data_IF_839336462011
#
_entry.id   IF_839336462011
#
_cell.length_a   1.000
_cell.length_b   1.000
_cell.length_c   1.000
_cell.angle_alpha   90.00
_cell.angle_beta   90.00
_cell.angle_gamma   90.00
#
_symmetry.space_group_name_H-M   'P 1'
#
loop_
_entity.id
_entity.type
_entity.pdbx_description
1 polymer ?
#
# COMPACT_ATOMS: atom_id res chain seq x y z
N UNK A 1 -0.22 -2.65 -4.95
CA UNK A 1 -1.55 -2.23 -4.72
C UNK A 1 -1.47 -0.79 -3.31
N UNK A 2 -1.85 -0.06 -2.98
CA UNK A 2 -1.98 0.44 -1.73
C UNK A 2 -2.97 2.49 -1.93
N UNK A 3 -3.35 2.36 -0.61
CA UNK A 3 -4.09 3.59 -0.35
C UNK A 3 -4.33 3.59 0.66
N UNK A 4 -5.49 5.08 0.75
CA UNK A 4 -6.07 5.53 2.22
C UNK A 4 -5.19 6.25 3.08
N UNK A 5 -4.47 6.28 2.75
CA UNK A 5 -2.66 6.80 3.90
C UNK A 5 -1.71 6.67 3.77
N UNK A 6 -1.13 7.78 4.13
CA UNK A 6 0.17 7.98 3.00
C UNK A 6 1.47 7.23 4.15
N UNK A 7 0.93 6.81 5.04
CA UNK A 7 1.94 5.37 6.10
C UNK A 7 1.97 4.24 4.75
N UNK A 8 1.01 3.94 4.10
CA UNK A 8 1.07 2.91 2.40
C UNK A 8 1.39 3.61 1.31
N UNK A 9 1.11 4.79 1.35
CA UNK A 9 1.32 4.67 0.31
C UNK A 9 2.70 5.28 -0.20
N UNK A 10 3.49 6.05 0.55
CA UNK A 10 4.83 6.29 0.62
C UNK A 10 6.02 5.30 0.36
N UNK A 11 5.56 4.56 1.31
CA UNK A 11 6.46 3.08 1.44
C UNK A 11 6.24 2.61 -0.10
N UNK A 12 5.06 2.24 -0.12
CA UNK A 12 4.69 1.48 -2.14
C UNK A 12 5.18 2.17 -3.01
N UNK A 13 5.52 3.86 -2.74
CA UNK A 13 6.19 5.09 -3.74
C UNK A 13 7.34 4.58 -3.92
N UNK A 14 8.18 4.42 -2.12
CA UNK A 14 9.62 4.05 -2.46
C UNK A 14 10.11 3.00 -3.30
N UNK A 15 9.73 1.73 -2.94
CA UNK A 15 9.55 0.32 -3.89
C UNK A 15 9.38 0.58 -5.25
N UNK A 16 8.17 1.21 -5.60
CA UNK A 16 7.45 0.93 -7.04
C UNK A 16 8.76 2.45 -7.50
N UNK A 17 9.69 3.14 -6.92
CA UNK A 17 10.83 4.30 -7.75
C UNK A 17 11.83 3.25 -7.98
N UNK A 18 12.30 1.94 -7.13
CA UNK A 18 13.58 1.34 -7.34
C UNK A 18 12.97 0.20 -8.27
N UNK A 19 11.75 -0.56 -7.97
CA UNK A 19 11.46 -1.25 -9.12
C UNK A 19 11.60 -1.05 -10.60
N UNK A 20 11.18 0.46 -10.73
CA UNK A 20 10.59 1.22 -12.24
C UNK A 20 12.32 1.79 -12.60
N UNK A 21 13.10 1.81 -11.56
CA UNK A 21 14.54 1.93 -11.60
C UNK A 21 15.30 0.30 -12.74
N UNK A 22 14.72 -0.62 -12.09
CA UNK A 22 14.99 -1.58 -12.72
C UNK A 22 14.41 -2.14 -13.94
N UNK A 23 13.89 -1.74 -14.46
CA UNK A 23 12.78 -1.73 -15.83
C UNK A 23 11.84 -2.15 -15.63
N UNK A 24 11.11 -2.34 -14.43
CA UNK A 24 9.83 -2.87 -14.17
C UNK A 24 8.41 -1.70 -14.54
N UNK A 25 7.47 -2.56 -14.94
CA UNK A 25 6.44 -1.69 -15.59
C UNK A 25 5.82 -1.58 -14.31
N UNK A 26 5.07 -0.70 -13.63
CA UNK A 26 4.54 -0.64 -12.59
C UNK A 26 3.01 0.03 -12.98
N UNK A 27 1.74 -0.42 -12.63
CA UNK A 27 0.30 0.00 -12.33
C UNK A 27 0.70 -0.26 -11.48
N UNK A 28 -0.31 0.66 -10.98
CA UNK A 28 -0.88 0.97 -9.32
C UNK A 28 -2.65 1.20 -9.33
N UNK A 29 -2.67 0.07 -8.88
CA UNK A 29 -4.22 -0.25 -8.26
C UNK A 29 -4.18 0.98 -6.71
N UNK A 30 -5.66 1.41 -7.07
CA UNK A 30 -5.99 2.28 -6.03
C UNK A 30 -7.53 2.72 -6.33
N UNK A 31 -7.94 3.75 -5.15
CA UNK A 31 -9.31 4.30 -4.67
C UNK A 31 -9.29 5.84 -5.54
N UNK A 32 -10.01 6.01 -6.61
CA UNK A 32 -10.23 7.43 -7.49
C UNK A 32 -10.51 8.53 -5.95
N UNK A 33 -10.70 8.17 -4.97
CA UNK A 33 -11.02 9.35 -4.36
C UNK A 33 -10.58 8.93 -3.36
N UNK A 34 -9.21 8.51 -3.57
CA UNK A 34 -8.36 8.33 -1.83
C UNK A 34 -7.03 9.41 -2.24
N UNK A 35 -6.31 9.25 -1.22
CA UNK A 35 -4.77 10.31 -1.36
C UNK A 35 -4.07 9.98 -2.43
N UNK A 36 -4.08 8.94 -2.72
CA UNK A 36 -3.39 8.12 -3.88
C UNK A 36 -3.48 8.42 -5.27
N UNK A 37 -4.88 8.79 -5.70
CA UNK A 37 -6.00 9.47 -7.02
C UNK A 37 -5.01 10.78 -7.07
N UNK A 38 -4.71 11.67 -5.94
CA UNK A 38 -3.51 13.16 -6.27
C UNK A 38 -2.49 12.93 -6.26
N UNK A 39 -1.54 11.91 -5.42
CA UNK A 39 -0.39 11.57 -5.66
C UNK A 39 0.51 10.38 -6.72
N UNK A 40 -0.13 9.43 -6.97
CA UNK A 40 0.79 8.42 -8.11
C UNK A 40 0.88 9.11 -8.96
N UNK A 41 0.07 9.67 -9.74
CA UNK A 41 -0.18 10.17 -11.10
C UNK A 41 0.59 11.11 -11.42
N UNK A 42 0.86 12.08 -10.78
CA UNK A 42 1.75 12.81 -10.14
C UNK A 42 3.19 12.44 -10.58
N UNK A 43 3.61 11.62 -9.92
CA UNK A 43 5.11 10.40 -10.28
C UNK A 43 4.83 9.59 -11.69
N UNK A 44 4.11 9.75 -12.76
CA UNK A 44 4.37 9.29 -13.59
C UNK A 44 3.63 7.83 -13.85
N UNK A 45 2.87 7.37 -12.50
CA UNK A 45 2.46 6.15 -12.74
C UNK A 45 1.15 5.72 -13.40
N UNK A 46 1.12 5.24 -14.20
CA UNK A 46 0.08 4.24 -14.85
C UNK A 46 -0.87 3.69 -13.53
N UNK A 47 -1.84 4.25 -13.84
CA UNK A 47 -3.12 3.33 -12.24
C UNK A 47 -4.59 2.94 -12.91
N UNK A 48 -4.70 2.01 -12.05
CA UNK A 48 -5.95 0.85 -12.22
C UNK A 48 -7.08 1.55 -10.66
N UNK A 49 -7.76 2.15 -11.08
CA UNK A 49 -9.04 2.68 -9.40
C UNK A 49 -10.10 1.59 -9.73
N UNK A 50 -10.11 1.45 -8.98
CA UNK A 50 -11.22 0.56 -8.01
C UNK A 50 -11.72 1.25 -6.82
N UNK A 51 -13.34 1.13 -7.17
CA UNK A 51 -14.10 2.12 -6.14
C UNK A 51 -14.52 1.35 -4.77
N UNK A 52 -13.32 1.14 -3.97
CA UNK A 52 -13.63 0.45 -2.88
C UNK A 52 -13.80 1.52 -1.62
N UNK A 53 -14.87 1.77 -1.02
CA UNK A 53 -14.97 2.55 0.11
C UNK A 53 -14.45 1.95 1.54
N UNK A 54 -14.03 2.92 2.57
CA UNK A 54 -13.43 2.00 3.81
C UNK A 54 -15.02 2.28 4.66
N UNK A 55 -15.09 1.24 5.14
CA UNK A 55 -16.31 0.51 5.87
C UNK A 55 -16.83 1.75 6.95
N UNK A 56 -15.77 2.73 7.03
CA UNK A 56 -15.81 3.85 7.98
C UNK A 56 -17.41 4.88 8.17
N UNK A 57 -18.46 4.66 8.54
CA UNK A 57 -19.28 5.79 8.24
C UNK A 57 -20.39 4.84 9.47
N UNK A 58 -21.64 5.60 10.41
CA UNK A 58 -22.49 5.41 11.13
C UNK A 58 -23.66 5.78 10.35
N UNK A 59 -24.48 4.42 9.64
CA UNK A 59 -25.19 4.91 9.24
C UNK A 59 -26.04 2.94 8.73
N UNK A 60 -27.21 2.47 8.82
CA UNK A 60 -27.51 1.64 8.66
C UNK A 60 -27.78 0.77 6.78
N UNK A 61 -28.15 2.29 6.12
CA UNK A 61 -28.15 2.05 5.08
C UNK A 61 -26.65 2.01 4.32
N UNK A 62 -25.40 2.19 4.50
CA UNK A 62 -24.22 1.51 4.48
C UNK A 62 -23.87 0.78 4.76
N UNK A 63 -24.88 0.60 5.81
CA UNK A 63 -24.55 -1.54 6.39
C UNK A 63 -25.08 -2.39 5.50
N UNK A 64 -26.03 -2.35 5.17
CA UNK A 64 -27.38 -2.51 4.20
C UNK A 64 -26.10 -2.96 2.65
N UNK A 65 -25.45 -1.82 1.85
CA UNK A 65 -25.36 -1.56 0.70
C UNK A 65 -23.85 -2.19 0.69
N UNK A 66 -23.14 -2.84 1.93
CA UNK A 66 -21.61 -3.39 2.19
C UNK A 66 -22.05 -4.60 1.06
N UNK A 67 -22.75 -5.41 1.42
CA UNK A 67 -21.99 -6.82 0.36
C UNK A 67 -22.17 -6.28 -1.12
N UNK A 68 -23.17 -5.05 -1.94
CA UNK A 68 -23.01 -4.65 -3.37
C UNK A 68 -21.84 -4.00 -3.44
N UNK A 69 -21.24 -3.09 -2.30
CA UNK A 69 -19.52 -2.56 -2.36
C UNK A 69 -18.38 -3.54 -2.74
N UNK A 70 -18.89 -4.48 -1.54
CA UNK A 70 -17.63 -5.47 -1.83
C UNK A 70 -17.90 -6.13 -3.06
N UNK A 71 -19.15 -6.63 -3.71
CA UNK A 71 -18.83 -6.86 -4.87
C UNK A 71 -18.25 -6.70 -6.27
N UNK A 72 -19.01 -5.31 -6.09
CA UNK A 72 -18.56 -4.20 -7.12
C UNK A 72 -17.10 -3.98 -7.17
N UNK A 73 -16.29 -3.82 -5.75
CA UNK A 73 -14.76 -3.59 -5.92
C UNK A 73 -14.02 -4.81 -6.23
N UNK A 74 -14.38 -6.36 -6.18
CA UNK A 74 -13.74 -7.43 -6.39
C UNK A 74 -13.87 -7.45 -7.86
N UNK A 75 -15.12 -7.09 -8.40
CA UNK A 75 -15.39 -7.06 -9.87
C UNK A 75 -14.47 -6.08 -10.89
N UNK A 76 -14.23 -4.86 -10.32
CA UNK A 76 -13.50 -3.66 -10.62
C UNK A 76 -12.04 -4.36 -10.85
N UNK A 77 -11.78 -5.18 -9.48
CA UNK A 77 -10.46 -5.52 -9.09
C UNK A 77 -10.01 -6.92 -9.92
N UNK A 78 -11.16 -7.81 -9.98
CA UNK A 78 -10.18 -8.80 -11.27
C UNK A 78 -10.66 -8.06 -12.80
N UNK A 79 -11.20 -7.02 -12.82
CA UNK A 79 -11.61 -6.49 -14.32
C UNK A 79 -9.98 -5.74 -14.90
N UNK A 80 -9.69 -5.11 -13.65
CA UNK A 80 -8.06 -4.55 -13.44
C UNK A 80 -6.99 -5.85 -13.30
N UNK A 81 -7.02 -6.49 -12.76
CA UNK A 81 -6.14 -7.52 -12.48
C UNK A 81 -5.83 -8.27 -14.11
N UNK A 82 -6.99 -8.46 -14.68
CA UNK A 82 -7.04 -9.10 -15.73
C UNK A 82 -6.42 -8.22 -17.14
N UNK A 83 -7.14 -7.30 -17.09
CA UNK A 83 -6.29 -5.82 -18.10
C UNK A 83 -4.85 -5.69 -18.23
N UNK A 84 -4.22 -5.94 -16.73
CA UNK A 84 -2.70 -5.15 -16.71
C UNK A 84 -2.12 -6.62 -16.64
N UNK A 85 -2.65 -7.44 -16.10
CA UNK A 85 -2.00 -9.43 -16.33
C UNK A 85 -0.47 -9.25 -15.49
N UNK A 86 -0.48 -8.46 -14.30
CA UNK A 86 0.64 -8.41 -13.55
C UNK A 86 1.35 -9.87 -13.68
N UNK A 87 2.46 -9.92 -13.49
CA UNK A 87 3.41 -11.10 -13.26
C UNK A 87 3.78 -11.11 -11.64
N UNK A 88 3.46 -9.97 -10.81
CA UNK A 88 3.33 -10.03 -8.85
C UNK A 88 2.68 -8.64 -8.89
N UNK A 89 1.75 -9.11 -8.07
CA UNK A 89 1.26 -8.20 -7.01
C UNK A 89 2.09 -7.79 -5.54
N UNK A 90 1.76 -6.68 -5.80
CA UNK A 90 2.67 -6.22 -4.16
C UNK A 90 0.99 -5.44 -3.58
N UNK A 91 0.93 -5.72 -2.86
CA UNK A 91 -0.16 -5.87 -1.23
C UNK A 91 0.90 -4.52 0.05
N UNK A 92 0.98 -2.89 -0.19
CA UNK A 92 1.23 -2.69 0.87
C UNK A 92 0.13 -1.97 1.96
N UNK A 93 -0.77 -2.54 2.01
CA UNK A 93 -1.89 -1.92 2.96
C UNK A 93 -3.58 -1.36 2.53
N UNK A 94 -3.88 -0.95 3.40
CA UNK A 94 -5.53 0.22 2.90
C UNK A 94 -6.27 -0.92 2.74
N UNK A 95 -7.47 -0.30 2.86
CA UNK A 95 -9.13 -1.22 2.59
C UNK A 95 -8.55 -1.24 1.37
N UNK A 96 -8.33 -0.94 0.06
CA UNK A 96 -8.01 -1.20 -1.41
C UNK A 96 -7.23 -2.29 -1.68
N UNK A 97 -6.42 -2.97 -1.10
CA UNK A 97 -5.65 -4.09 -0.96
C UNK A 97 -6.49 -5.11 -1.06
N UNK A 98 -7.64 -5.15 -0.17
CA UNK A 98 -8.10 -6.61 -0.02
C UNK A 98 -8.69 -7.19 -0.81
N UNK A 99 -9.68 -6.02 -1.65
CA UNK A 99 -10.16 -6.89 -2.87
C UNK A 99 -9.08 -7.07 -3.82
N UNK A 100 -8.22 -6.14 -4.32
CA UNK A 100 -6.71 -6.89 -5.17
C UNK A 100 -6.74 -7.33 -4.99
N UNK A 101 -5.99 -8.15 -3.71
CA UNK A 101 -5.07 -9.45 -3.06
C UNK A 101 -5.62 -10.52 -3.12
N UNK A 102 -7.37 -10.35 -2.57
CA UNK A 102 -8.07 -11.51 -3.14
C UNK A 102 -7.99 -12.23 -4.19
N UNK A 103 -8.21 -11.01 -5.55
CA UNK A 103 -8.68 -11.48 -6.66
C UNK A 103 -7.22 -11.69 -7.00
N UNK A 104 -6.52 -11.47 -6.73
CA UNK A 104 -4.82 -12.04 -7.13
C UNK A 104 -4.20 -13.21 -7.25
N UNK A 105 -5.08 -13.84 -5.64
CA UNK A 105 -5.03 -14.91 -4.97
C UNK A 105 -5.85 -16.05 -5.81
N UNK A 106 -6.77 -15.59 -6.13
CA UNK A 106 -7.87 -16.17 -7.14
C UNK A 106 -7.32 -16.42 -8.54
N UNK A 107 -6.97 -15.74 -9.33
CA UNK A 107 -6.31 -15.49 -10.52
C UNK A 107 -5.07 -16.53 -10.23
N UNK A 108 -4.47 -17.05 -9.10
CA UNK A 108 -3.27 -17.38 -9.28
C UNK A 108 -1.74 -17.00 -9.69
N UNK A 109 -2.13 -15.20 -9.27
CA UNK A 109 -0.80 -14.16 -9.65
C UNK A 109 -0.36 -14.12 -8.36
N UNK A 110 1.26 -13.97 -8.37
CA UNK A 110 2.07 -14.23 -6.66
C UNK A 110 1.34 -12.68 -5.98
N UNK A 111 1.37 -12.81 -4.86
CA UNK A 111 0.71 -11.90 -4.05
C UNK A 111 2.02 -12.59 -2.88
N UNK A 112 2.43 -10.55 -2.99
CA UNK A 112 3.68 -10.36 -1.67
C UNK A 112 2.48 -9.32 -1.29
N UNK A 113 2.90 -9.49 0.51
CA UNK A 113 2.16 -8.16 1.34
C UNK A 113 3.61 -7.50 2.07
N UNK A 114 3.12 -6.65 2.28
CA UNK A 114 4.15 -5.78 3.06
C UNK A 114 3.59 -5.23 4.57
N UNK A 115 3.29 -5.17 5.59
CA UNK A 115 3.37 -4.19 6.52
C UNK A 115 3.89 -3.32 7.06
N UNK A 116 3.75 -1.77 7.16
CA UNK A 116 4.50 -1.13 7.44
C UNK A 116 4.24 -0.67 9.06
N UNK A 117 3.30 -1.07 9.87
CA UNK A 117 3.03 -1.12 10.90
C UNK A 117 3.37 -2.00 11.92
N UNK A 118 3.32 -1.48 13.18
CA UNK A 118 3.92 -2.54 14.64
C UNK A 118 2.48 -2.94 14.83
N UNK A 119 1.84 -3.04 14.18
CA UNK A 119 -0.29 -3.69 14.06
C UNK A 119 -0.76 -3.54 13.05
N UNK A 120 -1.00 -5.17 12.56
CA UNK A 120 -1.19 -5.06 11.25
C UNK A 120 -2.98 -4.81 11.07
N UNK A 121 -2.84 -4.23 9.78
CA UNK A 121 -4.35 -3.92 9.16
C UNK A 121 -5.19 -4.82 9.14
N UNK A 122 -6.39 -4.99 9.19
CA UNK A 122 -7.63 -5.86 9.22
C UNK A 122 -7.24 -6.49 7.90
N UNK A 123 -7.28 -5.80 6.40
CA UNK A 123 -6.96 -6.40 5.15
C UNK A 123 -5.14 -7.16 5.09
N UNK A 124 -4.22 -6.51 5.77
CA UNK A 124 -2.90 -7.61 5.75
C UNK A 124 -3.15 -8.68 6.72
N UNK A 125 -3.93 -8.56 7.70
CA UNK A 125 -4.20 -9.82 8.58
C UNK A 125 -4.75 -10.88 7.57
N UNK A 126 -6.03 -10.74 6.97
CA UNK A 126 -6.70 -11.86 6.27
C UNK A 126 -5.91 -11.97 4.83
N UNK A 127 -5.17 -11.06 4.47
CA UNK A 127 -4.73 -11.30 3.03
C UNK A 127 -3.32 -12.10 3.28
N UNK A 128 -2.13 -12.04 4.23
CA UNK A 128 -1.66 -12.53 4.63
C UNK A 128 -1.36 -14.53 4.75
N UNK A 129 -2.73 -14.36 5.29
CA UNK A 129 -3.25 -16.05 4.91
C UNK A 129 -3.55 -16.90 3.60
N UNK A 130 -3.28 -15.73 2.53
CA UNK A 130 -3.44 -16.38 1.35
C UNK A 130 -2.50 -15.77 0.11
N UNK A 131 -1.55 -15.20 0.62
CA UNK A 131 -0.39 -14.58 0.29
C UNK A 131 0.88 -15.59 0.10
N UNK A 132 1.42 -15.40 -0.71
CA UNK A 132 2.54 -16.45 -1.79
C UNK A 132 3.78 -15.62 -0.18
N UNK A 133 4.08 -14.59 0.09
CA UNK A 133 5.34 -14.03 0.57
C UNK A 133 4.73 -12.89 1.15
N UNK A 134 4.78 -12.35 3.14
CA UNK A 134 4.19 -11.60 3.77
C UNK A 134 6.32 -11.06 4.50
N UNK A 135 5.67 -9.71 4.30
CA UNK A 135 7.34 -8.97 4.58
C UNK A 135 6.02 -7.49 5.82
N UNK A 136 7.23 -7.64 6.75
CA UNK A 136 6.66 -6.49 7.51
C UNK A 136 8.17 -5.40 7.73
N UNK A 137 7.77 -4.50 8.70
CA UNK A 137 8.36 -3.64 9.11
C UNK A 137 8.93 -3.57 10.62
N UNK A 138 8.31 -4.55 11.14
CA UNK A 138 8.80 -4.39 12.89
C UNK A 138 8.69 -5.79 12.47
N UNK A 139 9.53 -6.97 13.84
CA UNK A 139 9.19 -7.83 14.19
C UNK A 139 7.96 -8.29 14.99
N UNK A 140 7.16 -9.80 14.38
CA UNK A 140 6.28 -10.57 15.62
C UNK A 140 4.86 -9.33 15.28
N UNK A 141 4.71 -8.76 13.96
CA UNK A 141 3.29 -8.39 13.28
C UNK A 141 2.66 -9.22 12.83
N UNK A 142 2.83 -10.22 11.72
CA UNK A 142 2.07 -11.23 11.54
C UNK A 142 2.85 -12.63 11.05
N UNK A 143 2.01 -13.47 11.63
CA UNK A 143 2.63 -14.97 11.95
C UNK A 143 3.83 -14.73 10.38
N UNK A 144 4.90 -15.75 10.65
CA UNK A 144 5.26 -15.89 9.52
C UNK A 144 5.71 -14.98 8.44
N UNK A 145 5.78 -13.68 8.86
CA UNK A 145 6.26 -12.76 8.16
C UNK A 145 7.75 -12.55 8.42
N UNK A 146 8.43 -12.25 7.43
CA UNK A 146 9.65 -11.74 7.46
C UNK A 146 9.95 -10.38 7.31
N UNK A 147 10.95 -10.09 8.57
CA UNK A 147 10.86 -8.88 8.77
C UNK A 147 12.53 -7.72 8.15
N UNK A 148 12.16 -7.27 7.28
CA UNK A 148 12.70 -6.57 6.23
C UNK A 148 12.98 -5.34 6.75
N UNK A 149 12.14 -4.40 7.43
CA UNK A 149 12.31 -3.24 7.56
C UNK A 149 11.07 -2.12 7.07
N UNK A 150 11.16 -0.91 7.08
CA UNK A 150 10.13 -0.41 5.87
C UNK A 150 11.03 0.22 5.03
N UNK A 151 10.30 0.48 3.46
CA UNK A 151 10.82 1.01 2.44
C UNK A 151 11.36 2.24 2.88
N UNK A 152 11.82 3.06 3.07
CA UNK A 152 12.17 4.68 2.45
C UNK A 152 12.77 5.40 1.44
N UNK A 153 12.29 6.13 1.19
CA UNK A 153 12.08 7.18 0.06
C UNK A 153 13.80 7.47 -0.10
N UNK A 154 14.61 7.72 -1.56
CA UNK A 154 15.88 8.03 -1.45
C UNK A 154 15.87 9.19 -1.02
N UNK A 155 15.03 10.74 -0.43
CA UNK A 155 15.11 11.61 -0.59
C UNK A 155 15.54 11.53 0.80
N UNK A 156 15.02 10.67 2.14
CA UNK A 156 15.03 10.73 3.34
C UNK A 156 16.24 9.90 3.87
N UNK A 157 16.74 8.89 2.97
CA UNK A 157 18.21 8.18 3.45
C UNK A 157 19.41 9.19 2.70
N UNK A 158 19.42 9.89 1.89
CA UNK A 158 20.55 11.21 1.57
C UNK A 158 20.53 11.91 2.83
N UNK A 159 19.40 12.44 4.00
CA UNK A 159 19.67 13.22 5.02
C UNK A 159 21.17 12.80 5.74
N UNK A 160 21.45 13.68 6.09
CA UNK A 160 22.79 13.32 6.68
C UNK A 160 22.48 13.04 8.35
N UNK A 161 23.33 12.14 8.49
CA UNK A 161 22.81 11.58 9.83
C UNK A 161 22.88 12.94 10.98
N UNK A 162 21.93 12.64 11.81
CA UNK A 162 22.06 13.77 13.55
C UNK A 162 23.44 14.45 13.71
N UNK A 163 24.25 13.24 13.81
CA UNK A 163 25.52 13.91 14.61
C UNK A 163 26.06 14.51 13.94
N UNK A 164 25.55 14.70 12.84
CA UNK A 164 26.57 15.25 11.22
C UNK A 164 25.43 17.14 11.44
N UNK A 165 24.43 16.88 11.18
CA UNK A 165 23.78 17.95 10.80
C UNK A 165 23.69 18.49 12.55
N UNK A 166 23.45 18.30 13.72
CA UNK A 166 22.82 18.92 14.68
C UNK A 166 24.39 19.81 15.15
N UNK A 167 25.94 19.29 15.41
CA UNK A 167 26.83 20.71 15.49
C UNK A 167 26.34 21.79 14.31
N UNK A 168 25.74 21.83 13.24
CA UNK A 168 26.11 22.72 11.96
C UNK A 168 24.33 23.73 12.75
N UNK A 169 23.49 23.37 13.79
CA UNK A 169 22.70 24.13 13.64
C UNK A 169 22.89 25.22 14.84
N UNK A 170 22.73 26.51 14.17
CA UNK A 170 22.40 27.59 14.57
C UNK A 170 21.29 28.11 15.16
N UNK A 171 20.71 29.02 16.22
CA UNK A 171 20.18 29.43 16.62
C UNK A 171 18.67 28.85 17.66
N UNK A 172 17.28 29.12 17.74
CA UNK A 172 16.51 28.54 18.86
C UNK A 172 16.41 27.35 18.17
N UNK A 173 15.89 26.09 19.37
CA UNK A 173 15.44 25.16 18.93
C UNK A 173 14.17 25.26 18.53
N UNK A 174 14.13 24.13 17.55
CA UNK A 174 13.00 24.06 16.30
C UNK A 174 12.35 22.41 16.76
N UNK A 175 11.22 22.72 17.26
CA UNK A 175 9.62 21.54 17.51
C UNK A 175 8.79 21.43 16.47
N UNK A 176 8.96 20.33 15.74
CA UNK A 176 7.84 20.05 15.29
C UNK A 176 6.83 18.95 15.55
N UNK A 177 5.48 20.21 15.76
CA UNK A 177 4.48 18.95 16.53
C UNK A 177 3.27 18.88 15.23
#
# INVERSE_FOLDING_TARGET
MAGGTGGHIFPGIAVAEELRARGWRIVWMGNPDGMEARIVPQRGYETAWVRFGALRGKGLVRKLLLPVSLLAGFWQALRALRRVEPDVVLGMGGYITFPGGMMASLLGRPLVLHEQNSVAGLANRVLARVADRVLSGFPDVLDEAEWLGNPVRADITAVLPPAERYPRRTGPLRVLV
#
